data_IF_416419041289
#
_entry.id   IF_416419041289
#
_cell.length_a   1.000
_cell.length_b   1.000
_cell.length_c   1.000
_cell.angle_alpha   90.00
_cell.angle_beta   90.00
_cell.angle_gamma   90.00
#
_symmetry.space_group_name_H-M   'P 1'
#
loop_
_entity.id
_entity.type
_entity.pdbx_description
1 polymer ?
#
# COMPACT_ATOMS: atom_id res chain seq x y z
N UNK A 1 -10.55 32.22 -13.62
CA UNK A 1 -9.37 31.82 -13.92
C UNK A 1 -9.49 30.45 -13.79
N UNK A 2 -9.85 29.35 -14.35
CA UNK A 2 -9.78 28.16 -13.60
C UNK A 2 -8.42 27.24 -14.17
N UNK A 3 -7.68 26.98 -13.21
CA UNK A 3 -6.03 26.47 -13.60
C UNK A 3 -6.90 24.93 -14.24
N UNK A 4 -6.19 25.25 -15.52
CA UNK A 4 -6.52 23.75 -16.20
C UNK A 4 -5.23 22.69 -16.10
N UNK A 5 -5.86 21.99 -14.74
CA UNK A 5 -5.09 20.72 -14.44
C UNK A 5 -4.71 19.69 -15.03
N UNK A 6 -4.92 19.83 -16.52
CA UNK A 6 -4.69 19.08 -17.62
C UNK A 6 -3.80 19.77 -18.79
N UNK A 7 -2.61 20.39 -18.40
CA UNK A 7 -1.44 20.06 -19.02
C UNK A 7 -0.59 19.05 -19.55
N UNK A 8 -0.05 19.00 -20.13
CA UNK A 8 0.66 17.66 -20.91
C UNK A 8 1.42 17.22 -19.52
N UNK A 9 2.13 18.06 -19.27
CA UNK A 9 3.25 18.18 -18.12
C UNK A 9 2.63 17.72 -16.90
N UNK A 10 1.50 17.77 -16.18
CA UNK A 10 0.75 17.38 -14.96
C UNK A 10 0.33 15.96 -14.68
N UNK A 11 -0.06 15.82 -16.16
CA UNK A 11 -0.67 14.35 -16.68
C UNK A 11 0.23 13.30 -16.59
N UNK A 12 1.72 13.40 -17.22
CA UNK A 12 2.94 13.09 -17.51
C UNK A 12 3.72 12.71 -16.01
N UNK A 13 3.27 13.72 -15.27
CA UNK A 13 4.01 13.59 -13.57
C UNK A 13 2.90 12.98 -12.85
N UNK A 14 1.83 12.75 -13.06
CA UNK A 14 1.30 11.99 -12.22
C UNK A 14 1.18 10.35 -12.78
N UNK A 15 1.52 10.11 -14.14
CA UNK A 15 1.92 8.67 -14.15
C UNK A 15 2.95 8.39 -13.20
N UNK A 16 3.92 9.13 -13.47
CA UNK A 16 5.16 8.53 -12.90
C UNK A 16 4.94 8.85 -11.80
N UNK A 17 3.94 9.69 -10.85
CA UNK A 17 3.80 9.27 -9.19
C UNK A 17 3.57 8.20 -9.38
N UNK A 18 2.21 7.58 -10.27
CA UNK A 18 1.75 6.77 -9.80
C UNK A 18 2.40 5.23 -10.07
N UNK A 19 3.32 4.88 -10.89
CA UNK A 19 4.70 3.98 -11.52
C UNK A 19 5.41 3.99 -10.24
N UNK A 20 6.20 5.26 -9.66
CA UNK A 20 6.98 4.86 -8.85
C UNK A 20 6.16 4.36 -7.00
N UNK A 21 5.26 4.81 -7.23
CA UNK A 21 4.51 4.41 -5.48
C UNK A 21 4.02 2.57 -6.17
N UNK A 22 3.59 2.21 -7.20
CA UNK A 22 3.37 0.93 -7.47
C UNK A 22 4.75 0.01 -6.55
N UNK A 23 5.95 0.47 -7.40
CA UNK A 23 7.16 -0.14 -7.51
C UNK A 23 7.59 -0.08 -6.50
N UNK A 24 7.62 0.81 -5.49
CA UNK A 24 7.63 0.95 -3.81
C UNK A 24 6.86 0.51 -3.54
N UNK A 25 5.66 -0.18 -3.24
CA UNK A 25 4.81 -0.93 -2.77
C UNK A 25 5.36 -2.72 -3.17
N UNK A 26 5.51 -2.79 -4.43
CA UNK A 26 6.52 -4.23 -5.20
C UNK A 26 7.54 -3.97 -4.08
N UNK A 27 8.44 -3.41 -4.29
CA UNK A 27 9.98 -3.59 -3.61
C UNK A 27 10.11 -3.94 -1.96
N UNK A 28 8.65 -3.31 -1.38
CA UNK A 28 8.59 -4.04 0.28
C UNK A 28 7.91 -5.40 0.20
N UNK A 29 7.14 -5.57 -0.82
CA UNK A 29 6.35 -6.87 -0.75
C UNK A 29 7.47 -7.58 -1.16
N UNK A 30 8.20 -8.02 -2.13
CA UNK A 30 9.86 -8.50 -2.19
C UNK A 30 10.83 -8.07 -1.16
N UNK A 31 11.13 -7.64 -1.01
CA UNK A 31 12.40 -7.28 -0.03
C UNK A 31 12.05 -7.30 1.37
N UNK A 32 10.98 -7.35 2.12
CA UNK A 32 10.94 -7.71 3.60
C UNK A 32 11.18 -9.09 3.80
N UNK A 33 11.83 -9.36 4.68
CA UNK A 33 12.01 -11.16 5.19
C UNK A 33 12.57 -10.78 6.91
N UNK A 34 12.46 -11.68 7.27
CA UNK A 34 12.90 -12.32 8.54
C UNK A 34 14.19 -11.60 9.46
N UNK A 35 15.33 -11.57 8.64
CA UNK A 35 16.22 -10.91 9.01
C UNK A 35 16.39 -9.14 9.07
N UNK A 36 15.47 -8.34 7.98
CA UNK A 36 15.45 -7.13 7.73
C UNK A 36 14.20 -6.65 8.99
N UNK A 37 13.12 -7.64 9.08
CA UNK A 37 12.00 -7.08 9.97
C UNK A 37 11.77 -6.44 11.19
N UNK A 38 12.98 -6.74 11.68
CA UNK A 38 13.63 -6.22 13.33
C UNK A 38 13.43 -4.65 13.05
N UNK A 39 14.15 -4.12 11.55
CA UNK A 39 14.29 -2.63 11.56
C UNK A 39 13.23 -2.22 10.78
N UNK A 40 12.69 -2.81 9.73
CA UNK A 40 11.97 -2.50 8.54
C UNK A 40 10.07 -2.41 9.12
N UNK A 41 9.67 -3.45 10.20
CA UNK A 41 8.87 -3.60 10.69
C UNK A 41 8.62 -2.74 11.87
N UNK A 42 7.67 -1.23 12.21
CA UNK A 42 8.06 -0.38 13.41
C UNK A 42 6.65 -0.92 14.51
N UNK A 43 6.08 -1.67 14.24
CA UNK A 43 5.36 -2.74 15.10
C UNK A 43 6.33 -4.14 15.59
N UNK A 44 7.02 -4.29 14.80
CA UNK A 44 7.96 -5.48 15.51
C UNK A 44 8.69 -4.55 15.97
N UNK A 45 9.63 -3.76 15.77
CA UNK A 45 10.74 -3.04 16.41
C UNK A 45 10.73 -2.37 17.69
N UNK A 46 8.86 -2.00 17.75
CA UNK A 46 8.72 -1.28 19.03
C UNK A 46 8.67 -2.72 20.41
N UNK A 47 8.53 -3.50 19.64
CA UNK A 47 7.34 -4.80 20.65
C UNK A 47 8.41 -5.47 21.25
N UNK A 48 8.01 -5.73 22.63
CA UNK A 48 9.01 -5.89 23.74
C UNK A 48 9.89 -7.41 23.58
N UNK A 49 10.83 -7.77 23.55
CA UNK A 49 11.40 -8.82 23.93
C UNK A 49 10.41 -9.83 24.17
N UNK A 50 10.02 -9.95 25.07
CA UNK A 50 9.16 -11.22 25.55
C UNK A 50 8.22 -11.37 24.21
N UNK A 51 7.66 -10.25 24.01
CA UNK A 51 6.08 -10.49 23.07
C UNK A 51 6.85 -10.86 21.55
N UNK A 52 7.38 -10.65 21.47
CA UNK A 52 8.64 -10.79 20.10
C UNK A 52 8.77 -12.14 19.91
N UNK A 53 9.56 -12.57 21.10
CA UNK A 53 9.58 -13.94 21.36
C UNK A 53 8.68 -15.31 20.84
N UNK A 54 7.54 -14.44 21.42
CA UNK A 54 6.28 -14.98 20.90
C UNK A 54 5.61 -14.79 19.93
N UNK A 55 5.90 -14.03 19.11
CA UNK A 55 5.54 -13.29 18.10
C UNK A 55 5.48 -14.22 16.75
N UNK A 56 4.67 -14.49 16.04
CA UNK A 56 4.76 -15.41 14.53
C UNK A 56 5.07 -14.66 13.63
N UNK A 57 6.37 -14.11 13.46
CA UNK A 57 6.68 -13.61 12.85
C UNK A 57 6.50 -13.51 10.54
N UNK A 58 6.73 -15.12 11.38
CA UNK A 58 7.21 -15.67 9.40
C UNK A 58 5.23 -15.60 8.96
N UNK A 59 4.37 -16.37 9.91
CA UNK A 59 2.83 -15.86 9.78
C UNK A 59 2.67 -14.61 9.28
N UNK A 60 3.07 -13.96 9.88
CA UNK A 60 2.92 -12.45 9.67
C UNK A 60 3.51 -11.77 8.62
N UNK A 61 5.04 -12.36 8.28
CA UNK A 61 5.48 -12.06 6.96
C UNK A 61 4.99 -12.18 5.71
N UNK A 62 4.13 -13.68 5.89
CA UNK A 62 3.63 -13.98 4.67
C UNK A 62 2.02 -12.95 4.31
N UNK A 63 1.40 -12.58 5.09
CA UNK A 63 0.21 -11.72 4.97
C UNK A 63 0.56 -10.35 4.62
N UNK A 64 1.84 -10.01 5.14
CA UNK A 64 2.25 -8.42 4.75
C UNK A 64 2.77 -9.05 3.33
N UNK A 65 3.71 -9.82 2.90
CA UNK A 65 4.18 -9.68 1.52
C UNK A 65 3.06 -9.58 0.48
N UNK A 66 2.33 -10.91 0.86
CA UNK A 66 0.99 -10.90 0.02
C UNK A 66 0.21 -9.58 -0.37
N UNK A 67 -0.20 -8.59 0.58
CA UNK A 67 -0.75 -7.40 0.82
C UNK A 67 0.04 -6.43 -0.49
N UNK A 68 1.32 -6.06 0.32
CA UNK A 68 1.93 -5.16 -0.59
C UNK A 68 2.54 -5.82 -2.04
N UNK A 69 2.29 -7.04 -2.56
CA UNK A 69 2.45 -7.25 -3.63
C UNK A 69 0.94 -6.76 -4.79
N UNK A 70 -0.23 -7.74 -3.89
CA UNK A 70 -1.22 -7.21 -4.20
C UNK A 70 -1.70 -5.56 -4.43
N UNK A 71 -0.99 -5.10 -3.37
CA UNK A 71 -1.35 -3.67 -3.00
C UNK A 71 -0.64 -2.75 -4.43
N UNK A 72 0.46 -3.35 -4.98
CA UNK A 72 1.41 -2.69 -6.04
C UNK A 72 0.66 -2.14 -7.12
N UNK A 73 -0.58 -3.69 -7.47
CA UNK A 73 -1.64 -3.37 -9.12
C UNK A 73 -2.76 -2.29 -8.56
N UNK A 74 -2.70 -2.27 -7.38
CA UNK A 74 -4.43 -1.39 -7.19
C UNK A 74 -4.24 0.19 -7.79
N UNK A 75 -3.12 0.76 -7.52
CA UNK A 75 -3.28 2.28 -8.00
C UNK A 75 -3.14 2.57 -9.22
N UNK A 76 -2.96 1.45 -10.28
CA UNK A 76 -3.21 0.68 -11.84
C UNK A 76 -4.64 0.77 -11.86
N UNK A 77 -4.54 -0.10 -11.49
CA UNK A 77 -6.09 -0.40 -11.82
C UNK A 77 -7.29 0.08 -11.39
N UNK A 78 -7.22 0.97 -10.01
CA UNK A 78 -8.17 1.91 -9.65
C UNK A 78 -8.29 2.63 -10.26
N UNK A 79 -7.09 3.11 -10.85
CA UNK A 79 -7.18 4.54 -11.94
C UNK A 79 -7.95 4.22 -12.91
N UNK A 80 -7.65 3.12 -13.59
CA UNK A 80 -8.19 2.89 -14.90
C UNK A 80 -9.76 2.87 -14.45
N UNK A 81 -9.97 2.33 -13.82
CA UNK A 81 -11.51 2.19 -12.94
C UNK A 81 -12.26 3.54 -12.65
N UNK A 82 -11.36 4.68 -12.21
CA UNK A 82 -12.00 5.85 -12.29
C UNK A 82 -12.17 6.72 -13.64
N UNK A 83 -11.43 7.01 -14.59
CA UNK A 83 -11.42 7.42 -15.42
C UNK A 83 -12.29 6.98 -16.66
N UNK A 84 -12.66 5.73 -16.41
CA UNK A 84 -13.60 5.07 -17.15
C UNK A 84 -14.89 5.62 -16.91
N UNK A 85 -15.46 5.69 -15.74
CA UNK A 85 -16.40 6.21 -15.08
C UNK A 85 -16.86 7.55 -14.74
N UNK A 86 -15.47 8.22 -14.94
CA UNK A 86 -15.61 9.68 -14.31
C UNK A 86 -15.43 10.32 -15.20
N UNK A 87 -15.52 11.61 -14.62
CA UNK A 87 -14.31 12.86 -15.36
C UNK A 87 -13.07 13.19 -14.72
N UNK A 88 -12.27 13.59 -15.72
CA UNK A 88 -10.81 13.73 -14.97
C UNK A 88 -10.26 14.22 -13.55
N UNK A 89 -11.11 15.49 -12.97
CA UNK A 89 -11.16 16.16 -12.49
C UNK A 89 -11.37 15.48 -10.82
N UNK A 90 -12.82 14.81 -10.82
CA UNK A 90 -13.81 14.07 -10.22
C UNK A 90 -13.03 12.45 -9.99
N UNK A 91 -12.15 11.77 -11.19
CA UNK A 91 -11.33 10.63 -11.38
C UNK A 91 -10.62 10.99 -10.02
N UNK A 92 -9.80 12.11 -10.46
CA UNK A 92 -8.31 11.93 -9.62
C UNK A 92 -8.83 12.43 -7.96
N UNK A 93 -9.85 13.04 -7.29
CA UNK A 93 -10.14 13.30 -6.15
C UNK A 93 -10.91 11.83 -5.43
N UNK A 94 -11.51 11.33 -6.06
CA UNK A 94 -12.05 9.73 -5.77
C UNK A 94 -11.30 9.09 -5.93
N UNK A 95 -10.81 8.91 -7.04
CA UNK A 95 -9.08 7.47 -6.44
C UNK A 95 -8.16 8.13 -5.71
N UNK A 96 -8.05 9.48 -5.16
CA UNK A 96 -6.92 9.59 -4.24
C UNK A 96 -7.50 9.29 -2.98
N UNK A 97 -9.11 9.21 -2.46
CA UNK A 97 -10.18 8.79 -1.51
C UNK A 97 -9.52 7.20 -1.35
N UNK A 98 -9.30 6.53 -2.22
CA UNK A 98 -10.04 5.01 -2.48
C UNK A 98 -8.67 4.59 -2.33
N UNK A 99 -7.19 5.19 -2.41
CA UNK A 99 -6.40 4.58 -2.14
C UNK A 99 -5.80 4.30 -0.59
N UNK A 100 -6.68 4.56 0.19
CA UNK A 100 -6.76 4.79 1.62
C UNK A 100 -7.67 3.12 2.19
N UNK A 101 -8.73 2.78 0.96
CA UNK A 101 -9.31 1.92 1.03
C UNK A 101 -8.60 0.05 1.64
N UNK A 102 -7.45 -0.21 0.41
CA UNK A 102 -6.75 -1.81 0.82
C UNK A 102 -6.20 -1.11 1.96
N UNK A 103 -5.63 -0.43 2.78
CA UNK A 103 -4.72 -0.25 4.28
C UNK A 103 -6.13 -0.44 5.04
N UNK A 104 -7.42 -0.01 5.15
CA UNK A 104 -8.36 -0.48 5.64
C UNK A 104 -8.68 -1.21 6.19
N UNK A 105 -9.05 -1.81 5.06
CA UNK A 105 -8.71 -4.00 5.17
C UNK A 105 -7.86 -4.80 5.59
N UNK A 106 -6.70 -4.45 5.10
CA UNK A 106 -5.57 -4.77 6.46
C UNK A 106 -5.73 -4.86 7.62
N UNK A 107 -5.70 -3.39 8.27
CA UNK A 107 -5.75 -3.40 9.54
C UNK A 107 -7.05 -4.31 10.16
N UNK A 108 -8.08 -4.01 9.66
CA UNK A 108 -9.58 -5.04 10.04
C UNK A 108 -9.02 -6.42 9.64
N UNK A 109 -8.61 -6.87 9.06
CA UNK A 109 -8.12 -8.62 8.76
C UNK A 109 -6.80 -8.78 9.70
N UNK A 110 -6.22 -7.75 10.10
CA UNK A 110 -4.55 -8.16 10.59
C UNK A 110 -5.54 -7.81 12.69
N UNK A 111 -6.64 -7.63 12.28
CA UNK A 111 -7.20 -7.74 14.22
C UNK A 111 -7.44 -8.83 14.42
N UNK A 112 -8.21 -9.99 13.44
CA UNK A 112 -8.75 -10.48 13.04
C UNK A 112 -7.84 -11.95 13.43
N UNK A 113 -6.38 -11.41 13.06
CA UNK A 113 -6.07 -12.82 12.86
C UNK A 113 -4.61 -12.81 14.16
N UNK A 114 -4.68 -13.69 14.77
CA UNK A 114 -3.90 -13.72 15.98
C UNK A 114 -2.21 -14.35 15.41
N UNK A 115 -1.22 -13.57 15.79
CA UNK A 115 -0.07 -13.70 15.60
C UNK A 115 0.65 -14.06 16.58
N UNK A 116 0.40 -14.15 17.85
CA UNK A 116 0.93 -14.40 19.08
C UNK A 116 1.04 -16.14 19.12
N UNK A 117 1.72 -17.19 19.62
CA UNK A 117 1.98 -18.36 20.06
C UNK A 117 1.64 -18.82 21.14
#
# INVERSE_FOLDING_TARGET
>A
MACSFRDKNTVTFFYLVLVFVSLTYLSIGFFINKSNAKILLAGYNTMSRERRERFDIERYLRHFKTFFIRLSIYPLISWLACVYVLRFENALIVWAIGQNLPFVIFLCKHKQTKYLK
#
